data_IF_015511803527
#
_entry.id   IF_015511803527
#
_cell.length_a   1.000
_cell.length_b   1.000
_cell.length_c   1.000
_cell.angle_alpha   90.00
_cell.angle_beta   90.00
_cell.angle_gamma   90.00
#
_symmetry.space_group_name_H-M   'P 1'
#
loop_
_entity.id
_entity.type
_entity.pdbx_description
1 polymer ?
#
# COMPACT_ATOMS: atom_id res chain seq x y z
N UNK A 1 28.05 7.98 -12.30
CA UNK A 1 27.01 8.14 -13.14
C UNK A 1 26.15 9.12 -12.72
N UNK A 2 25.51 9.15 -11.03
CA UNK A 2 24.96 9.46 -10.17
C UNK A 2 25.69 11.45 -9.72
N UNK A 3 26.72 10.93 -9.35
CA UNK A 3 27.36 12.47 -9.69
C UNK A 3 27.62 13.67 -10.58
N UNK A 4 27.56 13.07 -11.58
CA UNK A 4 27.35 14.03 -12.58
C UNK A 4 25.88 14.24 -12.97
N UNK A 5 24.53 13.35 -12.91
CA UNK A 5 23.45 13.93 -12.99
C UNK A 5 23.03 15.19 -12.00
N UNK A 6 23.83 14.74 -10.67
CA UNK A 6 23.78 15.67 -9.68
C UNK A 6 24.19 17.70 -10.06
N UNK A 7 25.30 17.48 -10.63
CA UNK A 7 25.81 18.68 -11.35
C UNK A 7 25.03 19.32 -11.83
N UNK A 8 24.54 18.46 -13.33
CA UNK A 8 23.09 18.66 -14.31
C UNK A 8 22.17 19.35 -13.89
N UNK A 9 21.20 18.88 -12.32
CA UNK A 9 20.45 19.46 -11.70
C UNK A 9 20.67 20.75 -11.42
N UNK A 10 22.09 21.32 -10.84
CA UNK A 10 22.12 22.67 -10.17
C UNK A 10 22.54 23.46 -11.31
N UNK A 11 22.38 23.47 -12.34
CA UNK A 11 22.34 24.64 -13.59
C UNK A 11 21.10 25.39 -13.46
N UNK A 12 21.90 26.62 -13.15
CA UNK A 12 20.71 27.64 -12.96
C UNK A 12 20.20 28.48 -13.96
N UNK A 13 20.99 28.87 -15.18
CA UNK A 13 20.47 29.13 -16.43
C UNK A 13 19.33 29.01 -16.82
N UNK A 14 18.47 30.41 -17.38
CA UNK A 14 17.14 29.81 -18.13
C UNK A 14 17.57 28.82 -19.26
N UNK A 15 18.06 28.98 -19.88
CA UNK A 15 18.83 28.54 -21.61
C UNK A 15 18.71 26.68 -21.21
N UNK A 16 19.15 26.36 -19.60
CA UNK A 16 19.88 25.01 -19.37
C UNK A 16 18.45 24.26 -18.80
N UNK A 17 17.45 25.11 -18.24
CA UNK A 17 16.04 24.34 -17.47
C UNK A 17 15.92 23.53 -18.08
N UNK A 18 15.69 23.02 -19.30
CA UNK A 18 15.02 21.98 -19.81
C UNK A 18 15.99 20.47 -19.18
N UNK A 19 17.36 21.02 -19.16
CA UNK A 19 18.48 19.83 -19.07
C UNK A 19 18.53 19.37 -17.63
N UNK A 20 18.53 21.09 -16.52
CA UNK A 20 18.35 20.64 -15.31
C UNK A 20 17.25 19.66 -14.71
N UNK A 21 15.86 20.12 -15.53
CA UNK A 21 14.21 19.38 -15.04
C UNK A 21 14.48 18.06 -15.34
N UNK A 22 15.53 17.65 -16.79
CA UNK A 22 15.78 16.37 -17.27
C UNK A 22 16.74 15.71 -16.42
N UNK A 23 17.81 15.71 -16.11
CA UNK A 23 18.44 15.42 -14.89
C UNK A 23 18.36 15.25 -14.07
N UNK A 24 16.93 16.10 -12.96
CA UNK A 24 15.48 15.84 -12.05
C UNK A 24 15.29 14.48 -12.09
N UNK A 25 14.63 14.76 -12.99
CA UNK A 25 13.73 12.95 -13.82
C UNK A 25 14.11 12.00 -13.41
N UNK A 26 15.35 11.85 -14.41
CA UNK A 26 16.52 10.88 -14.32
C UNK A 26 16.98 10.37 -13.12
N UNK A 27 17.58 11.40 -12.24
CA UNK A 27 17.88 11.07 -10.37
C UNK A 27 16.93 10.58 -9.96
N UNK A 28 15.48 11.10 -9.91
CA UNK A 28 14.45 10.37 -9.14
C UNK A 28 14.14 9.10 -9.86
N UNK A 29 13.73 8.90 -11.03
CA UNK A 29 13.75 7.60 -11.76
C UNK A 29 14.95 6.89 -11.06
N UNK A 30 16.31 7.09 -11.24
CA UNK A 30 16.92 6.03 -10.83
C UNK A 30 16.99 5.69 -9.35
N UNK A 31 16.57 6.44 -8.28
CA UNK A 31 16.25 6.82 -7.26
C UNK A 31 15.12 5.35 -6.88
N UNK A 32 14.10 5.33 -7.81
CA UNK A 32 12.63 4.29 -7.36
C UNK A 32 13.71 3.34 -7.48
N UNK A 33 13.23 2.38 -6.24
CA UNK A 33 13.22 0.97 -6.34
C UNK A 33 12.64 0.35 -7.83
N UNK A 34 13.38 -0.83 -7.79
CA UNK A 34 12.91 -1.86 -9.56
C UNK A 34 11.49 -2.39 -8.80
N UNK A 35 10.86 -2.42 -9.68
CA UNK A 35 9.43 -3.62 -9.36
C UNK A 35 9.75 -4.80 -8.96
N UNK A 36 10.77 -5.45 -9.08
CA UNK A 36 10.96 -6.90 -8.14
C UNK A 36 11.40 -6.23 -6.63
N UNK A 37 12.25 -5.21 -6.55
CA UNK A 37 12.84 -4.98 -5.54
C UNK A 37 11.82 -5.06 -4.36
N UNK A 38 10.78 -3.77 -4.88
CA UNK A 38 9.53 -3.31 -3.91
C UNK A 38 8.69 -4.84 -3.90
N UNK A 39 8.89 -5.96 -4.98
CA UNK A 39 7.81 -6.92 -4.37
C UNK A 39 8.50 -8.04 -2.90
N UNK A 40 9.65 -7.87 -3.65
CA UNK A 40 10.50 -8.31 -2.80
C UNK A 40 10.82 -8.31 -1.03
N UNK A 41 10.62 -6.52 -0.89
CA UNK A 41 10.48 -5.79 0.36
C UNK A 41 8.58 -6.17 0.46
N UNK A 42 8.35 -6.25 -0.14
CA UNK A 42 6.43 -6.60 0.58
C UNK A 42 6.76 -7.26 0.74
N UNK A 43 7.11 -8.75 -0.01
CA UNK A 43 6.73 -9.94 0.99
C UNK A 43 7.40 -9.85 2.05
N UNK A 44 8.63 -9.75 2.22
CA UNK A 44 9.85 -9.56 3.28
C UNK A 44 9.11 -9.05 4.73
N UNK A 45 7.95 -7.91 4.12
CA UNK A 45 7.11 -7.07 5.31
C UNK A 45 6.19 -8.14 5.72
N UNK A 46 5.37 -8.80 4.60
CA UNK A 46 4.30 -10.07 4.55
C UNK A 46 4.70 -10.99 5.64
N UNK A 47 5.76 -11.68 5.08
CA UNK A 47 6.51 -12.76 5.59
C UNK A 47 6.76 -12.75 7.50
N UNK A 48 7.36 -11.27 7.59
CA UNK A 48 7.84 -11.00 8.95
C UNK A 48 6.88 -10.42 9.96
N UNK A 49 5.42 -10.31 9.27
CA UNK A 49 3.71 -10.51 10.28
C UNK A 49 3.44 -11.54 10.74
N UNK A 50 3.67 -12.46 9.91
CA UNK A 50 3.19 -13.78 9.97
C UNK A 50 4.00 -14.87 10.97
N UNK A 51 5.39 -14.70 10.68
CA UNK A 51 6.28 -15.51 11.78
C UNK A 51 6.54 -14.78 13.24
N UNK A 52 5.50 -14.82 13.86
CA UNK A 52 5.36 -15.97 14.78
C UNK A 52 4.15 -16.42 15.69
N UNK A 53 4.53 -18.06 15.05
CA UNK A 53 3.38 -18.91 15.47
C UNK A 53 2.19 -18.60 15.22
N UNK A 54 1.36 -18.53 14.19
CA UNK A 54 -0.51 -18.81 13.83
C UNK A 54 -1.02 -17.85 14.65
N UNK A 55 -1.15 -17.46 15.78
CA UNK A 55 -1.73 -17.18 16.68
C UNK A 55 -1.79 -15.39 17.18
N UNK A 56 -1.03 -14.43 16.46
CA UNK A 56 -0.60 -12.97 16.95
C UNK A 56 -0.59 -12.34 15.23
N UNK A 57 -1.24 -11.72 14.64
CA UNK A 57 -1.55 -11.22 13.20
C UNK A 57 -0.69 -9.39 14.01
N UNK A 58 0.67 -9.50 13.82
CA UNK A 58 1.34 -8.18 14.28
C UNK A 58 1.07 -7.04 13.36
N UNK A 59 0.07 -6.06 13.78
CA UNK A 59 -0.93 -4.78 13.24
C UNK A 59 0.16 -3.76 12.88
N UNK A 60 1.51 -3.95 13.36
CA UNK A 60 2.47 -2.79 13.59
C UNK A 60 3.35 -2.85 12.18
N UNK A 61 3.91 -4.24 11.88
CA UNK A 61 4.21 -4.53 10.61
C UNK A 61 3.68 -4.31 9.19
N UNK A 62 2.53 -4.63 9.19
CA UNK A 62 1.60 -4.00 7.99
C UNK A 62 1.20 -2.43 8.30
N UNK A 63 0.90 -2.14 9.56
CA UNK A 63 1.00 -0.34 9.31
C UNK A 63 1.97 0.43 8.35
N UNK A 64 2.78 -0.38 8.13
CA UNK A 64 4.08 0.44 7.49
C UNK A 64 3.53 0.21 6.07
N UNK A 65 2.75 -0.77 5.77
CA UNK A 65 2.20 -1.12 4.05
C UNK A 65 0.96 -0.25 4.22
N UNK A 66 0.21 0.24 5.24
CA UNK A 66 -1.03 0.77 5.20
C UNK A 66 -0.44 2.20 5.18
N UNK A 67 0.56 3.47 5.59
CA UNK A 67 0.87 4.25 5.51
C UNK A 67 1.87 4.60 4.55
N UNK A 68 2.27 3.77 3.73
CA UNK A 68 3.43 3.78 3.09
C UNK A 68 3.32 4.78 1.77
N UNK A 69 4.02 5.98 2.15
CA UNK A 69 3.92 6.73 0.58
C UNK A 69 4.09 6.23 -0.45
N UNK A 70 5.28 5.03 -0.93
CA UNK A 70 5.07 4.04 -2.11
C UNK A 70 3.87 3.87 -2.82
N UNK A 71 4.01 4.20 -3.58
CA UNK A 71 3.03 2.81 -5.01
C UNK A 71 3.36 1.61 -4.45
N UNK A 72 2.01 1.27 -3.57
CA UNK A 72 2.19 -0.11 -3.01
C UNK A 72 0.82 -1.12 -3.79
N UNK A 73 -0.19 0.03 -4.42
CA UNK A 73 -1.26 -0.64 -5.06
C UNK A 73 -0.60 -1.69 -6.50
N UNK A 74 0.21 -1.32 -6.94
CA UNK A 74 0.99 -2.23 -8.25
C UNK A 74 1.79 -3.35 -7.96
N UNK A 75 2.22 -3.67 -7.03
CA UNK A 75 2.68 -4.48 -6.40
C UNK A 75 1.52 -5.73 -5.45
N UNK A 76 0.69 -5.22 -4.78
CA UNK A 76 0.23 -5.44 -3.31
C UNK A 76 -0.83 -6.66 -4.18
N UNK A 77 -1.51 -6.55 -5.14
CA UNK A 77 -2.71 -7.56 -6.29
C UNK A 77 -1.89 -8.52 -6.42
N UNK A 78 -0.37 -8.85 -6.48
CA UNK A 78 -0.10 -10.25 -6.78
C UNK A 78 -0.08 -10.79 -5.94
N UNK A 79 -0.21 -10.56 -4.51
CA UNK A 79 0.09 -11.41 -2.95
C UNK A 79 -1.55 -12.11 -3.05
N UNK A 80 -2.77 -11.46 -3.76
CA UNK A 80 -4.16 -11.78 -3.41
C UNK A 80 -4.27 -13.20 -3.87
N UNK A 81 -2.98 -13.81 -4.36
CA UNK A 81 -3.33 -15.20 -5.24
C UNK A 81 -1.99 -15.83 -4.49
N UNK A 82 -1.37 -15.49 -3.09
CA UNK A 82 0.04 -16.33 -2.84
C UNK A 82 -0.43 -17.55 -2.85
N UNK A 83 0.85 -18.48 -2.48
CA UNK A 83 0.61 -19.98 -1.97
C UNK A 83 -0.13 -19.97 -0.75
N UNK A 84 0.68 -19.20 0.15
CA UNK A 84 0.18 -18.94 1.66
C UNK A 84 -0.85 -18.56 1.99
N UNK A 85 -1.90 -19.22 3.00
CA UNK A 85 -3.35 -18.30 2.81
C UNK A 85 -3.00 -17.18 3.57
N UNK A 86 -2.53 -17.04 4.71
CA UNK A 86 -1.74 -16.45 5.44
C UNK A 86 -0.95 -14.99 5.05
N UNK A 87 -0.91 -14.85 3.89
CA UNK A 87 -0.37 -13.81 3.30
C UNK A 87 -1.23 -13.11 2.31
N UNK A 88 -2.27 -14.01 2.12
CA UNK A 88 -3.35 -13.77 0.94
C UNK A 88 -4.68 -12.63 2.17
N UNK A 89 -4.71 -13.59 2.73
CA UNK A 89 -5.69 -12.66 4.21
C UNK A 89 -5.19 -11.23 4.47
N UNK A 90 -3.12 -11.22 4.31
CA UNK A 90 -2.80 -10.17 4.95
C UNK A 90 -2.96 -8.79 4.10
N UNK A 91 -2.90 -9.37 2.79
CA UNK A 91 -2.89 -8.75 1.38
C UNK A 91 -4.47 -8.12 0.94
N UNK A 92 -5.16 -8.69 1.50
CA UNK A 92 -6.97 -8.37 1.20
C UNK A 92 -6.80 -7.12 2.26
N UNK A 93 -6.47 -7.69 3.35
CA UNK A 93 -6.93 -6.50 4.57
C UNK A 93 -5.56 -5.00 4.20
N UNK A 94 -4.11 -5.75 4.28
CA UNK A 94 -3.70 -4.18 3.55
C UNK A 94 -4.60 -3.66 2.58
N UNK A 95 -4.82 -3.96 1.44
CA UNK A 95 -5.81 -3.46 0.47
C UNK A 95 -7.06 -2.65 0.99
N UNK A 96 -7.90 -3.00 1.80
CA UNK A 96 -9.05 -2.66 2.34
C UNK A 96 -9.09 -1.23 3.09
N UNK A 97 -7.60 -1.60 4.57
CA UNK A 97 -7.18 -0.60 5.23
C UNK A 97 -7.02 0.43 4.36
N UNK A 98 -6.08 -0.09 3.68
CA UNK A 98 -4.82 1.20 2.94
C UNK A 98 -5.80 2.25 1.60
N UNK A 99 -7.00 2.00 0.98
CA UNK A 99 -8.04 2.09 0.26
C UNK A 99 -9.29 2.48 1.00
N UNK A 100 -9.35 2.59 1.92
CA UNK A 100 -10.27 3.20 2.87
C UNK A 100 -9.66 4.23 4.30
N UNK A 101 -8.28 4.42 3.91
CA UNK A 101 -7.54 5.43 5.19
C UNK A 101 -8.34 7.00 5.32
N UNK A 102 -9.54 7.17 4.95
CA UNK A 102 -10.49 8.38 5.16
C UNK A 102 -11.55 8.08 5.50
N UNK A 103 -11.54 6.68 5.69
CA UNK A 103 -12.89 6.01 6.43
C UNK A 103 -12.57 5.65 7.69
N UNK A 104 -13.25 5.35 8.39
CA UNK A 104 -13.56 5.32 10.11
C UNK A 104 -13.89 3.13 9.42
N UNK A 105 -13.06 2.34 9.35
CA UNK A 105 -13.45 1.12 9.94
C UNK A 105 -13.69 0.31 11.10
N UNK A 106 -15.06 -0.35 10.87
CA UNK A 106 -15.73 -0.60 12.55
C UNK A 106 -15.44 -2.19 12.65
N UNK A 107 -15.50 -2.92 11.52
CA UNK A 107 -15.51 -4.47 11.36
C UNK A 107 -14.16 -4.92 9.91
N UNK A 108 -13.95 -5.77 10.16
CA UNK A 108 -13.15 -6.44 9.06
C UNK A 108 -12.94 -8.02 9.30
N UNK A 109 -13.50 -8.81 8.61
CA UNK A 109 -13.52 -10.30 8.80
C UNK A 109 -13.28 -10.82 8.00
N UNK A 110 -12.51 -12.32 7.81
CA UNK A 110 -11.83 -12.98 6.59
C UNK A 110 -12.40 -14.15 6.66
N UNK A 111 -13.47 -14.15 5.38
CA UNK A 111 -13.95 -15.80 5.32
C UNK A 111 -13.38 -16.60 4.63
N UNK A 112 -13.45 -17.96 4.11
CA UNK A 112 -13.28 -18.43 3.35
C UNK A 112 -14.36 -19.21 2.66
N UNK A 113 -14.11 -19.19 1.02
CA UNK A 113 -15.44 -19.95 0.54
C UNK A 113 -14.86 -21.77 0.29
N UNK A 114 -15.86 -22.52 -0.45
CA UNK A 114 -16.05 -24.09 -0.12
C UNK A 114 -14.37 -24.66 -1.37
N UNK A 115 -14.53 -23.37 -1.98
CA UNK A 115 -13.46 -23.63 -3.55
C UNK A 115 -11.54 -22.83 -2.57
N UNK A 116 -11.82 -22.65 -1.56
CA UNK A 116 -10.62 -22.28 -1.24
C UNK A 116 -10.08 -20.53 -1.06
N UNK A 117 -11.31 -19.81 -2.13
CA UNK A 117 -11.10 -18.18 -2.44
C UNK A 117 -11.34 -17.49 -1.01
N UNK A 118 -9.87 -16.56 -0.65
CA UNK A 118 -10.17 -15.57 0.50
C UNK A 118 -10.91 -14.78 0.35
N UNK A 119 -12.45 -14.66 1.51
CA UNK A 119 -13.00 -13.10 0.82
C UNK A 119 -12.86 -12.09 2.26
N UNK A 120 -12.37 -11.38 2.46
CA UNK A 120 -13.05 -10.20 3.31
C UNK A 120 -14.13 -9.33 3.37
N UNK A 121 -14.39 -9.60 4.30
CA UNK A 121 -15.93 -8.85 4.56
C UNK A 121 -15.57 -7.20 5.76
N UNK A 122 -15.97 -6.05 5.72
CA UNK A 122 -15.91 -4.88 6.05
C UNK A 122 -16.89 -4.26 6.03
N UNK A 123 -17.09 -3.48 7.19
CA UNK A 123 -17.85 -2.53 7.11
C UNK A 123 -17.55 -1.70 7.71
N UNK A 124 -17.57 0.21 7.22
CA UNK A 124 -16.65 1.53 7.38
C UNK A 124 -17.58 2.55 7.35
N UNK A 125 -17.68 3.55 7.81
CA UNK A 125 -18.60 4.61 8.21
C UNK A 125 -17.19 6.08 7.87
N UNK A 126 -18.23 6.89 7.44
CA UNK A 126 -17.35 8.09 6.84
C UNK A 126 -17.24 8.89 8.16
N UNK A 127 -15.94 9.47 8.42
CA UNK A 127 -15.51 10.22 9.55
C UNK A 127 -16.32 11.36 10.45
N UNK A 128 -16.23 11.40 11.50
CA UNK A 128 -17.03 11.79 12.41
C UNK A 128 -17.16 13.23 11.88
N UNK A 129 -16.33 14.03 11.73
CA UNK A 129 -15.98 15.47 10.33
C UNK A 129 -16.74 16.25 9.62
N UNK A 130 -17.00 14.32 8.39
CA UNK A 130 -17.16 14.29 7.65
C UNK A 130 -18.86 15.12 7.12
N UNK A 131 -19.08 15.88 6.67
CA UNK A 131 -20.76 16.95 6.15
C UNK A 131 -21.90 15.87 6.08
N UNK A 132 -21.11 14.80 5.21
CA UNK A 132 -22.49 13.28 4.76
C UNK A 132 -22.27 11.96 6.10
N UNK A 133 -21.67 12.13 7.33
CA UNK A 133 -21.72 11.40 8.15
C UNK A 133 -23.19 11.06 8.91
N UNK A 134 -24.11 11.89 9.01
CA UNK A 134 -25.23 12.41 9.66
C UNK A 134 -26.06 11.73 8.58
N UNK A 135 -26.09 11.89 7.54
CA UNK A 135 -27.00 11.68 6.29
C UNK A 135 -27.32 9.52 5.67
N UNK A 136 -27.06 9.22 6.84
CA UNK A 136 -27.29 7.72 5.88
C UNK A 136 -28.55 7.05 6.69
N UNK A 137 -29.57 7.15 5.50
CA UNK A 137 -31.20 6.48 5.86
C UNK A 137 -30.64 5.09 6.64
N UNK A 138 -31.64 5.08 7.82
CA UNK A 138 -31.25 3.49 8.46
C UNK A 138 -31.54 2.79 7.41
N UNK A 139 -31.26 1.83 6.40
CA UNK A 139 -31.48 1.02 5.98
C UNK A 139 -31.44 -0.53 6.74
N UNK A 140 -32.87 -0.42 7.69
CA UNK A 140 -33.40 -1.32 8.28
C UNK A 140 -33.30 -2.73 7.50
N UNK A 141 -32.63 -4.01 7.80
CA UNK A 141 -32.65 -5.11 7.48
C UNK A 141 -32.56 -6.02 8.64
#
# INVERSE_FOLDING_TARGET
MTAILTELTQLSRTTNSKVALRARQVLIASNLPSFELRHNQVESIFLSAIDMFGHQFCPENLQKLILSETSIFDVLPNFFYHSNQIVRMAALEVYVRRAYIAYELNSLQHQQLHDGTCVVEFQFMLPSSHPNRGSIPTLNR
#
